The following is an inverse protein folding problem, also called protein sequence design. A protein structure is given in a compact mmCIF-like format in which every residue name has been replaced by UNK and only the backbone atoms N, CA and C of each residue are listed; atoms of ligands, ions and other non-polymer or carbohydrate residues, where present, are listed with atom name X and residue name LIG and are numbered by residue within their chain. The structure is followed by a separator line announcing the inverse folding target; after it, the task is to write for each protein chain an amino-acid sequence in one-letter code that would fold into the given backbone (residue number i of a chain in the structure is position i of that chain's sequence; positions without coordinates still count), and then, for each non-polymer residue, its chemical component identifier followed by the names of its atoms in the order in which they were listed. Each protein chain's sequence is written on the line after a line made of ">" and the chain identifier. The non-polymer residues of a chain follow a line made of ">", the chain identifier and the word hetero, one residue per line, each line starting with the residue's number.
data_IF_166885458181
#
_entry.id   IF_166885458181
#
_cell.length_a   1.000
_cell.length_b   1.000
_cell.length_c   1.000
_cell.angle_alpha   90.00
_cell.angle_beta   90.00
_cell.angle_gamma   90.00
#
_symmetry.space_group_name_H-M   'P 1'
#
loop_
_entity.id
_entity.type
_entity.pdbx_description
1 polymer ?
#
# COMPACT_ATOMS: atom_id res chain seq x y z
N UNK A 1 -12.80 3.61 16.57
CA UNK A 1 -11.67 4.81 15.62
C UNK A 1 -10.60 4.45 15.21
N UNK A 2 -10.07 3.88 13.68
CA UNK A 2 -9.00 3.87 13.23
C UNK A 2 -8.37 4.78 12.53
N UNK A 3 -7.20 5.39 12.72
CA UNK A 3 -6.02 5.96 12.53
C UNK A 3 -5.41 6.10 11.79
N UNK A 4 -5.08 6.69 10.62
CA UNK A 4 -4.09 6.53 9.83
C UNK A 4 -2.49 7.38 10.31
N UNK A 5 -1.62 6.35 10.57
CA UNK A 5 -0.52 7.10 10.91
C UNK A 5 0.47 8.28 10.48
N UNK A 6 -0.29 8.49 8.99
CA UNK A 6 0.56 9.30 8.48
C UNK A 6 -0.97 10.36 8.26
N UNK A 7 -0.16 12.02 8.44
CA UNK A 7 -1.56 12.95 8.55
C UNK A 7 -1.72 13.29 6.87
N UNK A 8 -2.94 14.12 6.63
CA UNK A 8 -3.53 14.53 5.51
C UNK A 8 -2.80 15.10 4.63
N UNK A 9 -2.33 14.66 3.38
CA UNK A 9 -1.21 15.08 2.75
C UNK A 9 -2.12 16.17 1.59
N UNK A 10 -1.55 17.19 2.07
CA UNK A 10 -2.86 18.22 1.13
C UNK A 10 -2.39 18.34 -0.14
N UNK A 11 -3.02 18.57 -1.17
CA UNK A 11 -3.10 18.66 -2.37
C UNK A 11 -2.55 17.44 -3.37
N UNK A 12 -2.78 16.37 -2.51
CA UNK A 12 -2.83 15.01 -3.05
C UNK A 12 -4.25 14.36 -2.85
N UNK A 13 -5.42 14.62 -2.67
CA UNK A 13 -6.38 14.65 -2.70
C UNK A 13 -7.05 14.07 -4.13
N UNK A 14 -7.64 13.00 -4.45
CA UNK A 14 -8.75 12.48 -5.44
C UNK A 14 -7.82 11.96 -6.76
N UNK A 15 -6.36 12.09 -6.23
CA UNK A 15 -5.07 11.37 -7.15
C UNK A 15 -4.43 10.38 -7.26
N UNK A 16 -5.45 9.47 -6.78
CA UNK A 16 -4.99 8.11 -6.62
C UNK A 16 -3.21 7.97 -6.62
N UNK A 17 -2.58 8.34 -6.25
CA UNK A 17 -1.25 8.63 -5.74
C UNK A 17 -0.49 8.46 -4.80
N UNK A 18 -1.49 8.27 -3.49
CA UNK A 18 -0.53 7.81 -2.51
C UNK A 18 -0.42 6.69 -1.95
N UNK A 19 0.28 5.77 -1.32
CA UNK A 19 0.13 4.59 -0.88
C UNK A 19 -0.79 4.36 0.64
N UNK A 20 -1.19 3.66 0.32
CA UNK A 20 -2.60 3.68 1.05
C UNK A 20 -1.98 2.11 2.09
N UNK A 21 -0.42 1.73 2.24
CA UNK A 21 -0.25 0.92 3.47
C UNK A 21 -0.80 0.92 4.66
N UNK A 22 -0.39 2.28 5.57
CA UNK A 22 -0.52 2.59 6.15
C UNK A 22 -2.30 2.14 7.13
N UNK A 23 -3.09 2.45 6.29
CA UNK A 23 -4.65 2.60 6.77
C UNK A 23 -5.07 0.54 6.18
N UNK A 24 -4.11 0.03 5.61
CA UNK A 24 -4.21 -1.76 5.01
C UNK A 24 -3.32 -2.55 5.84
N UNK A 25 -2.84 -2.00 6.61
CA UNK A 25 -2.10 -2.39 7.96
C UNK A 25 -2.66 -2.11 9.21
N UNK A 26 -3.06 -1.23 9.36
CA UNK A 26 -4.00 -0.80 10.27
C UNK A 26 -5.78 -1.60 10.25
N UNK A 27 -6.24 -2.01 9.42
CA UNK A 27 -7.37 -3.10 9.45
C UNK A 27 -6.22 -4.18 9.60
N UNK A 28 -5.30 -5.15 8.97
CA UNK A 28 -5.04 -6.21 9.24
C UNK A 28 -4.93 -6.44 11.15
N UNK A 29 -4.38 -5.36 11.90
CA UNK A 29 -4.44 -5.43 12.96
C UNK A 29 -5.43 -5.61 13.80
N UNK A 30 -6.49 -5.63 13.34
CA UNK A 30 -7.96 -5.71 13.93
C UNK A 30 -9.13 -6.62 13.47
N UNK A 31 -8.47 -6.83 12.26
CA UNK A 31 -9.39 -8.18 11.28
C UNK A 31 -8.85 -9.44 12.55
N UNK A 32 -8.15 -9.86 13.25
CA UNK A 32 -6.94 -10.45 13.87
C UNK A 32 -6.45 -11.48 12.62
N UNK A 33 -5.52 -10.91 12.57
CA UNK A 33 -4.12 -11.41 11.85
C UNK A 33 -4.37 -12.27 10.86
N UNK A 34 -5.44 -12.72 9.98
CA UNK A 34 -5.76 -12.93 8.74
C UNK A 34 -4.49 -12.50 7.65
N UNK A 35 -3.31 -13.34 8.13
CA UNK A 35 -2.01 -12.96 7.81
C UNK A 35 -1.54 -12.77 6.33
N UNK A 36 -2.95 -13.05 5.30
CA UNK A 36 -3.09 -12.83 3.83
C UNK A 36 -2.86 -11.03 3.86
N UNK A 37 -2.71 -10.32 4.02
CA UNK A 37 -2.67 -8.97 3.97
C UNK A 37 -1.36 -8.48 3.95
N UNK A 38 -0.65 -9.16 5.11
CA UNK A 38 1.22 -9.17 5.11
C UNK A 38 1.46 -9.87 4.28
N UNK A 39 1.22 -10.76 3.82
CA UNK A 39 1.69 -11.50 2.86
C UNK A 39 1.68 -11.08 0.94
N UNK A 40 0.58 -10.04 1.26
CA UNK A 40 0.10 -9.45 -0.17
C UNK A 40 0.98 -8.25 -0.23
N UNK A 41 1.10 -7.38 0.82
CA UNK A 41 1.95 -6.72 1.23
C UNK A 41 3.71 -6.76 1.14
N UNK A 42 4.20 -7.94 1.36
CA UNK A 42 5.58 -8.28 1.24
C UNK A 42 5.75 -8.93 -0.34
N UNK A 43 4.49 -9.75 -1.03
CA UNK A 43 4.74 -9.81 -2.21
C UNK A 43 4.63 -8.93 -3.37
N UNK A 44 3.40 -7.37 -3.03
CA UNK A 44 3.37 -6.56 -3.98
C UNK A 44 5.00 -5.54 -3.76
N UNK A 45 5.32 -6.00 -2.52
CA UNK A 45 6.68 -4.77 -2.25
C UNK A 45 7.99 -5.74 -3.34
N UNK A 46 8.42 -7.09 -3.13
CA UNK A 46 8.93 -8.18 -3.63
C UNK A 46 8.98 -7.86 -5.34
N UNK A 47 8.15 -7.79 -5.81
CA UNK A 47 8.00 -7.81 -7.00
C UNK A 47 7.80 -6.51 -7.50
N UNK A 48 8.70 -5.11 -6.94
CA UNK A 48 8.62 -3.66 -7.00
C UNK A 48 7.55 -3.58 -7.79
N UNK A 49 6.57 -3.78 -7.57
CA UNK A 49 5.02 -3.27 -8.12
C UNK A 49 4.54 -2.12 -7.16
N UNK A 50 4.88 -1.14 -7.27
CA UNK A 50 4.73 -0.20 -5.72
C UNK A 50 4.20 1.15 -6.02
N UNK A 51 3.66 1.88 -5.11
CA UNK A 51 3.30 3.27 -5.07
C UNK A 51 4.50 4.07 -5.27
N UNK A 52 4.84 5.60 -5.74
CA UNK A 52 5.31 6.26 -5.84
C UNK A 52 6.24 6.74 -4.90
N UNK A 53 5.95 6.54 -3.48
CA UNK A 53 6.74 7.24 -2.36
C UNK A 53 7.87 5.48 -2.58
N UNK A 54 7.46 4.75 -2.66
CA UNK A 54 8.54 3.61 -2.90
C UNK A 54 9.27 2.96 -4.15
N UNK A 55 8.70 3.89 -5.48
CA UNK A 55 9.42 3.73 -6.45
C UNK A 55 10.55 4.67 -6.56
N UNK A 56 10.66 5.65 -6.35
CA UNK A 56 11.79 6.38 -5.96
C UNK A 56 12.64 6.20 -5.53
N UNK A 57 12.51 5.39 -4.48
CA UNK A 57 13.57 4.21 -3.65
C UNK A 57 14.18 2.91 -3.87
N UNK A 58 13.68 2.61 -5.21
CA UNK A 58 13.86 1.21 -5.97
C UNK A 58 13.94 1.36 -6.75
N UNK A 59 15.29 0.65 -7.62
CA UNK A 59 15.92 0.79 -9.06
C UNK A 59 14.90 -0.16 -9.73
N UNK A 60 14.29 -0.03 -10.73
CA UNK A 60 13.46 -0.79 -11.82
C UNK A 60 11.90 -1.29 -10.99
N UNK A 61 11.61 -0.43 -9.98
CA UNK A 61 10.76 -0.53 -9.47
C UNK A 61 9.63 -0.13 -10.91
N UNK A 62 8.04 -0.98 -10.81
CA UNK A 62 6.70 -0.38 -11.71
C UNK A 62 6.04 0.23 -10.73
N UNK A 63 5.84 1.59 -11.39
CA UNK A 63 5.01 3.07 -10.63
C UNK A 63 3.68 2.46 -10.54
N UNK A 64 3.19 2.42 -9.67
CA UNK A 64 1.44 1.79 -9.51
C UNK A 64 0.17 2.65 -8.94
N UNK A 65 -0.48 3.25 -9.26
CA UNK A 65 -1.67 3.90 -8.62
C UNK A 65 -2.09 3.47 -7.34
N UNK A 66 -2.38 3.93 -6.57
CA UNK A 66 -3.47 3.73 -5.07
C UNK A 66 -4.25 2.53 -5.06
N UNK A 67 -5.34 2.65 -5.91
CA UNK A 67 -5.90 1.65 -6.46
C UNK A 67 -5.21 0.37 -6.91
N UNK A 68 -4.27 0.47 -8.24
CA UNK A 68 -3.39 -0.67 -8.54
C UNK A 68 -2.90 -1.33 -7.82
N UNK A 69 -2.08 -0.72 -6.85
CA UNK A 69 -1.53 -0.97 -5.62
C UNK A 69 -2.33 -2.16 -4.97
N UNK A 70 -3.36 -1.30 -4.39
CA UNK A 70 -4.18 -2.54 -3.78
C UNK A 70 -4.68 -3.71 -4.58
N UNK A 71 -5.14 -3.76 -5.80
CA UNK A 71 -4.92 -4.92 -7.06
C UNK A 71 -3.96 -5.74 -6.36
N UNK A 72 -2.83 -5.32 -6.74
CA UNK A 72 -1.44 -5.74 -6.37
C UNK A 72 -1.17 -6.83 -5.35
N UNK A 73 -1.59 -5.90 -4.41
CA UNK A 73 -1.87 -6.40 -2.65
C UNK A 73 -3.12 -7.82 -3.02
N UNK A 74 -3.73 -7.83 -3.38
CA UNK A 74 -4.71 -8.90 -3.69
C UNK A 74 -4.17 -9.92 -4.19
N UNK A 75 -3.74 -9.66 -5.41
CA UNK A 75 -2.83 -10.88 -6.28
C UNK A 75 -2.05 -11.33 -5.68
N UNK A 76 -1.10 -11.22 -4.94
CA UNK A 76 -0.15 -11.79 -3.35
C UNK A 76 -0.91 -11.92 -2.46
N UNK A 77 -1.74 -12.17 -2.02
CA UNK A 77 -2.64 -12.12 -0.71
C UNK A 77 -2.27 -14.34 -1.20
#
# INVERSE_FOLDING_TARGET
>A
MFEVARDTAPGQEGKDQVNPGSVILSAEIWMCGGGGIIKGTNGAISAKTVTYDFEQLMEGATLLSSSAFGDALIEHM
#
